data_IF_616319585285
#
_entry.id   IF_616319585285
#
_cell.length_a   1.000
_cell.length_b   1.000
_cell.length_c   1.000
_cell.angle_alpha   90.00
_cell.angle_beta   90.00
_cell.angle_gamma   90.00
#
_symmetry.space_group_name_H-M   'P 1'
#
loop_
_entity.id
_entity.type
_entity.pdbx_description
1 polymer ?
#
# COMPACT_ATOMS: atom_id res chain seq x y z
N UNK A 1 76.59 5.39 2.87
CA UNK A 1 76.03 4.37 2.51
C UNK A 1 74.70 3.75 2.09
N UNK A 2 74.11 4.38 1.09
CA UNK A 2 72.52 3.53 0.33
C UNK A 2 72.54 2.44 0.47
N UNK A 3 71.92 1.38 1.23
CA UNK A 3 71.40 0.03 0.70
C UNK A 3 70.03 -0.02 -0.59
N UNK A 4 70.68 -0.25 -1.70
CA UNK A 4 69.84 -0.70 -3.05
C UNK A 4 69.20 -1.80 -2.43
N UNK A 5 67.42 -1.51 -1.96
CA UNK A 5 66.83 -2.70 -1.91
C UNK A 5 66.40 -3.09 -3.41
N UNK A 6 66.57 -4.45 -3.67
CA UNK A 6 66.49 -4.76 -4.46
C UNK A 6 65.05 -5.10 -4.66
N UNK A 7 64.08 -4.48 -5.92
CA UNK A 7 62.59 -4.15 -5.69
C UNK A 7 62.40 -5.65 -6.09
N UNK A 8 62.10 -6.71 -5.76
CA UNK A 8 61.65 -8.12 -6.78
C UNK A 8 60.11 -7.80 -7.20
N UNK A 9 60.14 -7.66 -8.01
CA UNK A 9 58.76 -6.94 -9.38
C UNK A 9 57.37 -7.99 -8.91
N UNK A 10 56.41 -7.74 -8.57
CA UNK A 10 55.11 -8.32 -8.35
C UNK A 10 55.00 -9.05 -9.95
N UNK A 11 55.01 -10.43 -9.97
CA UNK A 11 54.38 -10.83 -11.22
C UNK A 11 53.36 -10.17 -11.53
N UNK A 12 53.61 -9.91 -12.92
CA UNK A 12 52.08 -9.47 -13.74
C UNK A 12 50.65 -10.24 -13.67
N UNK A 13 50.78 -11.65 -13.92
CA UNK A 13 50.32 -12.85 -13.53
C UNK A 13 49.05 -12.42 -12.41
N UNK A 14 50.26 -12.22 -11.28
CA UNK A 14 49.32 -12.27 -9.77
C UNK A 14 48.57 -10.98 -9.71
N UNK A 15 48.97 -9.92 -10.46
CA UNK A 15 48.14 -8.53 -10.42
C UNK A 15 46.92 -8.41 -10.83
N UNK A 16 46.57 -9.01 -12.00
CA UNK A 16 45.64 -9.31 -12.43
C UNK A 16 44.51 -10.40 -12.17
N UNK A 17 44.99 -11.30 -11.79
CA UNK A 17 44.13 -12.12 -10.78
C UNK A 17 43.43 -11.20 -9.07
N UNK A 18 44.37 -10.74 -8.98
CA UNK A 18 43.97 -10.06 -7.43
C UNK A 18 42.60 -9.17 -7.74
N UNK A 19 43.24 -8.11 -9.27
CA UNK A 19 42.05 -6.72 -9.88
C UNK A 19 40.96 -7.72 -9.82
N UNK A 20 40.46 -9.01 -11.01
CA UNK A 20 39.37 -9.37 -11.32
C UNK A 20 39.02 -10.41 -9.64
N UNK A 21 39.47 -10.62 -8.91
CA UNK A 21 39.17 -11.11 -7.50
C UNK A 21 38.17 -9.89 -6.72
N UNK A 22 39.06 -8.70 -7.03
CA UNK A 22 38.33 -7.61 -6.13
C UNK A 22 37.70 -7.25 -6.31
N UNK A 23 37.50 -6.90 -7.79
CA UNK A 23 36.23 -6.64 -9.08
C UNK A 23 35.05 -7.48 -8.60
N UNK A 24 35.10 -8.73 -8.77
CA UNK A 24 34.03 -9.92 -8.58
C UNK A 24 33.58 -9.80 -7.31
N UNK A 25 34.84 -9.48 -5.83
CA UNK A 25 34.18 -9.32 -4.56
C UNK A 25 33.04 -8.07 -4.29
N UNK A 26 33.79 -6.46 -4.85
CA UNK A 26 32.66 -5.59 -4.92
C UNK A 26 31.53 -5.88 -5.18
N UNK A 27 31.53 -6.05 -6.58
CA UNK A 27 29.99 -6.48 -7.62
C UNK A 27 29.04 -7.21 -6.65
N UNK A 28 29.65 -8.10 -5.53
CA UNK A 28 28.74 -8.99 -4.82
C UNK A 28 28.14 -8.28 -3.92
N UNK A 29 28.80 -7.24 -3.15
CA UNK A 29 28.63 -6.67 -2.41
C UNK A 29 27.97 -5.71 -2.40
N UNK A 30 28.20 -4.74 -3.51
CA UNK A 30 26.94 -3.37 -4.52
C UNK A 30 25.72 -4.55 -4.44
N UNK A 31 25.49 -5.67 -5.08
CA UNK A 31 24.24 -6.18 -5.78
C UNK A 31 23.52 -6.82 -3.82
N UNK A 32 24.25 -7.15 -3.11
CA UNK A 32 23.46 -7.50 -1.51
C UNK A 32 22.88 -5.81 -1.07
N UNK A 33 23.93 -5.22 -1.27
CA UNK A 33 23.24 -3.94 -0.94
C UNK A 33 21.81 -3.17 -1.78
N UNK A 34 22.04 -3.40 -2.91
CA UNK A 34 20.91 -3.33 -3.67
C UNK A 34 19.58 -3.88 -3.09
N UNK A 35 19.90 -5.14 -3.09
CA UNK A 35 18.94 -5.97 -2.70
C UNK A 35 18.22 -5.71 -1.47
N UNK A 36 19.11 -5.54 0.02
CA UNK A 36 18.56 -4.86 1.44
C UNK A 36 17.89 -3.66 1.15
N UNK A 37 17.82 -2.63 -0.02
CA UNK A 37 17.49 -1.62 0.09
C UNK A 37 16.31 -1.61 -0.48
N UNK A 38 16.26 -2.67 -1.49
CA UNK A 38 14.64 -2.88 -1.93
C UNK A 38 13.84 -3.53 -1.35
N UNK A 39 14.30 -4.92 -0.93
CA UNK A 39 13.37 -5.14 -0.01
C UNK A 39 12.69 -4.10 1.33
N UNK A 40 13.86 -3.84 1.97
CA UNK A 40 13.41 -3.42 3.35
C UNK A 40 12.77 -1.93 2.93
N UNK A 41 12.81 -1.27 1.26
CA UNK A 41 11.36 -0.47 0.99
C UNK A 41 10.15 -0.83 0.98
N UNK A 42 9.98 -2.00 0.29
CA UNK A 42 8.53 -2.37 -0.32
C UNK A 42 7.98 -2.71 1.57
N UNK A 43 8.56 -3.85 2.29
CA UNK A 43 7.64 -3.92 3.27
C UNK A 43 7.32 -2.72 4.61
N UNK A 44 8.27 -1.39 3.79
CA UNK A 44 7.94 -0.02 4.99
C UNK A 44 6.55 0.69 4.19
N UNK A 45 6.34 0.54 2.94
CA UNK A 45 5.43 1.41 2.26
C UNK A 45 4.45 0.84 3.21
N UNK A 46 3.76 2.08 3.97
CA UNK A 46 2.57 2.22 4.25
C UNK A 46 1.15 2.65 3.51
N UNK A 47 1.67 2.36 2.31
CA UNK A 47 0.52 2.41 1.38
C UNK A 47 0.45 1.67 0.36
N UNK A 48 -0.86 1.21 -0.05
CA UNK A 48 -0.74 0.15 -1.48
C UNK A 48 0.35 0.36 -2.32
N UNK A 49 0.38 -0.97 -2.46
CA UNK A 49 1.73 -1.40 -3.40
C UNK A 49 1.55 -0.70 -4.76
N UNK A 50 2.44 0.04 -5.70
CA UNK A 50 1.93 0.20 -7.03
C UNK A 50 1.01 -0.47 -7.98
N UNK A 51 1.82 -2.34 -7.89
CA UNK A 51 0.87 -2.95 -8.45
C UNK A 51 -0.50 -2.83 -8.26
N UNK A 52 -0.75 -2.84 -6.86
CA UNK A 52 -1.99 -3.31 -6.44
C UNK A 52 -3.46 -1.86 -6.69
N UNK A 53 -2.65 -0.41 -7.10
CA UNK A 53 -3.01 0.76 -7.01
C UNK A 53 -3.78 0.27 -8.55
N UNK A 54 -3.03 -0.41 -9.93
CA UNK A 54 -3.38 -0.30 -11.10
C UNK A 54 -4.42 -0.91 -11.35
N UNK A 55 -4.73 -2.16 -10.63
CA UNK A 55 -5.74 -3.18 -10.34
C UNK A 55 -7.32 -3.07 -9.32
N UNK A 56 -7.42 -1.65 -8.41
CA UNK A 56 -8.58 -1.30 -7.35
C UNK A 56 -8.72 -0.47 -8.67
N UNK A 57 -10.07 -0.98 -8.89
CA UNK A 57 -11.04 -0.16 -9.81
C UNK A 57 -12.56 -0.24 -8.93
N UNK A 58 -13.05 0.65 -8.19
CA UNK A 58 -14.49 0.72 -6.89
C UNK A 58 -15.05 2.01 -7.44
N UNK A 59 -16.40 1.41 -7.49
CA UNK A 59 -17.46 2.53 -7.93
C UNK A 59 -18.46 2.62 -6.45
N UNK A 60 -18.74 3.22 -6.10
CA UNK A 60 -19.81 3.79 -4.92
C UNK A 60 -20.96 4.77 -5.11
N UNK A 61 -22.10 3.76 -4.56
CA UNK A 61 -23.41 4.92 -4.49
C UNK A 61 -23.55 4.61 -2.71
N UNK A 62 -24.92 5.66 -2.37
CA UNK A 62 -25.10 5.53 -0.85
C UNK A 62 -26.66 6.30 -1.24
N UNK A 63 -26.97 5.91 -0.05
CA UNK A 63 -28.91 6.10 0.41
C UNK A 63 -29.36 6.25 1.77
N UNK A 64 -29.16 7.59 2.28
CA UNK A 64 -30.11 7.38 3.10
C UNK A 64 -30.85 6.70 3.97
N UNK A 65 -31.55 5.88 5.12
CA UNK A 65 -32.68 5.62 5.40
C UNK A 65 -33.01 6.14 6.77
N UNK A 66 -34.37 6.73 5.73
CA UNK A 66 -34.71 7.83 7.02
C UNK A 66 -35.21 7.07 8.17
N UNK A 67 -35.81 5.99 8.36
CA UNK A 67 -36.43 4.85 8.85
C UNK A 67 -35.74 4.21 10.23
N UNK A 68 -34.29 4.20 9.92
CA UNK A 68 -33.27 3.44 10.99
C UNK A 68 -32.23 4.18 11.35
N UNK A 69 -32.00 5.20 10.63
CA UNK A 69 -30.72 6.13 11.00
C UNK A 69 -29.66 5.69 11.19
N UNK A 70 -29.62 4.89 9.10
CA UNK A 70 -28.96 4.62 8.79
C UNK A 70 -28.24 4.92 7.85
N UNK A 71 -26.83 5.33 7.16
CA UNK A 71 -26.46 5.27 5.69
C UNK A 71 -26.29 4.03 5.12
N UNK A 72 -27.03 3.66 3.93
CA UNK A 72 -26.62 2.56 3.18
C UNK A 72 -25.57 2.63 2.19
N UNK A 73 -24.39 2.28 2.34
CA UNK A 73 -23.01 2.24 1.65
C UNK A 73 -23.12 0.94 0.13
N UNK A 74 -23.43 1.29 -0.54
CA UNK A 74 -23.10 0.13 -2.01
C UNK A 74 -21.99 0.51 -2.51
N UNK A 75 -20.91 -0.58 -2.13
CA UNK A 75 -19.71 -0.37 -3.06
C UNK A 75 -19.31 -1.22 -3.76
N UNK A 76 -19.09 -1.16 -5.26
CA UNK A 76 -18.64 -2.52 -6.27
C UNK A 76 -17.29 -2.29 -7.16
N UNK A 77 -16.53 -3.67 -7.04
CA UNK A 77 -15.57 -3.75 -6.82
C UNK A 77 -15.14 -4.40 -8.70
N UNK A 78 -15.35 -3.01 -9.33
CA UNK A 78 -15.14 -3.59 -10.51
C UNK A 78 -13.39 -4.08 -10.97
N UNK A 79 -12.71 -3.71 -10.36
CA UNK A 79 -10.82 -4.13 -10.00
C UNK A 79 -10.38 -5.89 -10.30
N UNK A 80 -9.27 -6.02 -10.11
CA UNK A 80 -9.05 -7.54 -10.05
C UNK A 80 -8.87 -7.63 -8.73
N UNK A 81 -8.37 -6.68 -7.56
CA UNK A 81 -7.60 -6.92 -6.54
C UNK A 81 -8.96 -6.85 -5.62
N UNK A 82 -9.12 -8.18 -4.62
CA UNK A 82 -9.89 -8.29 -3.73
C UNK A 82 -9.29 -7.43 -2.72
N UNK A 83 -11.29 -6.40 -2.07
CA UNK A 83 -10.78 -5.56 -0.99
C UNK A 83 -11.71 -6.05 0.13
N UNK A 84 -10.73 -6.28 1.21
CA UNK A 84 -10.83 -6.94 2.91
C UNK A 84 -11.77 -6.06 3.48
N UNK A 85 -12.25 -4.43 2.97
CA UNK A 85 -12.76 -3.54 3.97
C UNK A 85 -12.79 -2.14 3.35
N UNK A 86 -13.69 -1.21 4.14
CA UNK A 86 -13.72 0.17 3.51
C UNK A 86 -13.40 0.93 5.04
N UNK A 87 -12.89 1.89 5.01
CA UNK A 87 -13.18 3.07 5.74
C UNK A 87 -14.07 4.20 5.06
N UNK A 88 -14.42 4.75 5.47
CA UNK A 88 -15.75 6.36 5.34
C UNK A 88 -15.31 7.23 5.60
N UNK A 89 -15.48 8.22 5.35
CA UNK A 89 -15.81 9.74 5.64
C UNK A 89 -16.80 10.88 4.91
N UNK A 90 -17.63 11.00 6.10
CA UNK A 90 -18.97 11.50 5.65
C UNK A 90 -18.80 13.04 5.99
N UNK A 91 -19.41 13.69 5.01
CA UNK A 91 -18.97 15.14 5.19
C UNK A 91 -20.78 15.73 4.94
N UNK A 92 -20.87 16.59 5.35
CA UNK A 92 -21.67 17.27 5.77
C UNK A 92 -21.60 18.75 5.52
N UNK A 93 -21.94 19.68 4.91
CA UNK A 93 -20.83 20.85 4.10
C UNK A 93 -19.25 20.77 4.04
N UNK A 94 -18.71 21.02 4.92
CA UNK A 94 -17.28 21.14 5.10
C UNK A 94 -16.50 20.53 6.53
N UNK A 95 -17.24 19.90 7.15
CA UNK A 95 -17.44 18.72 8.46
C UNK A 95 -17.10 17.82 8.01
N UNK A 96 -15.86 17.00 8.06
CA UNK A 96 -15.99 15.71 7.85
C UNK A 96 -15.66 14.58 9.31
N UNK A 97 -16.59 13.63 9.35
CA UNK A 97 -16.37 12.34 10.15
C UNK A 97 -16.05 11.09 9.73
N UNK A 98 -15.14 10.76 10.51
CA UNK A 98 -14.64 9.31 10.12
C UNK A 98 -14.90 8.51 10.81
N UNK A 99 -15.60 7.53 9.85
CA UNK A 99 -16.12 6.08 10.44
C UNK A 99 -14.70 5.05 10.59
N UNK A 100 -15.06 4.43 12.05
CA UNK A 100 -14.42 3.32 11.90
C UNK A 100 -14.10 2.63 10.99
N UNK A 101 -13.05 1.62 10.36
CA UNK A 101 -13.15 0.79 9.38
C UNK A 101 -13.60 -0.61 9.38
N UNK A 102 -14.85 -1.03 8.47
CA UNK A 102 -15.61 -1.91 8.10
C UNK A 102 -15.39 -2.87 7.31
N UNK A 103 -15.16 -4.18 7.86
CA UNK A 103 -14.11 -5.66 7.33
C UNK A 103 -15.42 -6.35 6.31
N UNK A 104 -15.75 -6.41 5.49
CA UNK A 104 -16.99 -6.18 4.28
C UNK A 104 -15.88 -6.77 3.12
N UNK A 105 -15.32 -8.04 3.35
CA UNK A 105 -14.72 -8.48 1.63
C UNK A 105 -15.11 -8.28 0.69
N UNK A 106 -15.02 -7.99 -0.51
CA UNK A 106 -15.65 -7.57 -1.87
C UNK A 106 -14.60 -8.18 -2.55
N UNK A 107 -14.95 -9.25 -3.45
CA UNK A 107 -13.80 -9.23 -4.46
C UNK A 107 -14.51 -8.92 -6.07
N UNK A 108 -13.60 -9.32 -6.87
CA UNK A 108 -13.43 -9.11 -7.88
C UNK A 108 -15.02 -9.42 -9.08
N UNK A 109 -16.03 -8.07 -9.28
CA UNK A 109 -16.99 -8.01 -10.31
C UNK A 109 -18.34 -8.35 -8.66
N UNK A 110 -17.65 -8.43 -7.69
CA UNK A 110 -19.01 -8.49 -6.29
C UNK A 110 -18.98 -7.06 -6.25
N UNK A 111 -20.54 -6.96 -5.39
CA UNK A 111 -21.01 -5.46 -4.55
C UNK A 111 -21.12 -6.18 -3.03
N UNK A 112 -20.31 -4.83 -2.41
CA UNK A 112 -20.89 -5.17 -0.80
C UNK A 112 -21.20 -3.78 -0.40
N UNK A 113 -22.66 -4.25 0.42
CA UNK A 113 -23.11 -3.18 1.20
C UNK A 113 -23.10 -2.80 2.57
N UNK A 114 -22.60 -1.83 2.79
CA UNK A 114 -22.35 -1.17 3.99
C UNK A 114 -23.07 -0.63 5.02
N UNK A 115 -24.08 -1.04 6.11
CA UNK A 115 -25.03 -0.44 6.71
C UNK A 115 -24.44 0.35 7.96
N UNK A 116 -24.07 2.07 7.63
CA UNK A 116 -23.42 2.70 8.94
C UNK A 116 -24.55 3.44 9.62
N UNK A 117 -24.78 3.46 10.94
CA UNK A 117 -25.78 4.08 11.70
C UNK A 117 -25.09 5.17 11.96
N UNK A 118 -25.75 6.22 11.66
CA UNK A 118 -25.78 8.08 12.19
C UNK A 118 -26.33 8.07 13.24
N UNK A 119 -26.18 9.37 14.25
CA UNK A 119 -26.31 9.56 15.32
C UNK A 119 -28.17 10.30 15.28
N UNK A 120 -28.27 11.16 14.22
CA UNK A 120 -29.19 11.43 13.86
C UNK A 120 -29.78 11.26 12.29
N UNK A 121 -30.81 10.73 11.76
CA UNK A 121 -31.76 10.53 10.26
C UNK A 121 -31.60 12.08 10.02
N UNK A 122 -31.70 13.05 10.64
CA UNK A 122 -31.42 14.12 9.78
C UNK A 122 -30.15 15.04 9.32
N UNK A 123 -29.37 13.97 9.77
CA UNK A 123 -27.54 14.41 9.65
C UNK A 123 -27.09 13.11 8.24
N UNK A 124 -27.96 13.14 7.03
CA UNK A 124 -27.56 12.24 6.06
C UNK A 124 -25.89 13.11 5.48
N UNK A 125 -25.24 12.79 4.95
CA UNK A 125 -24.19 13.17 4.30
C UNK A 125 -24.42 13.89 2.91
N UNK A 126 -23.92 15.29 2.84
CA UNK A 126 -24.03 15.23 1.40
C UNK A 126 -23.05 14.79 0.62
N UNK A 127 -22.24 14.62 1.13
CA UNK A 127 -20.88 13.76 0.19
C UNK A 127 -20.17 12.61 1.25
N UNK A 128 -19.90 11.32 0.69
CA UNK A 128 -19.15 10.07 1.17
C UNK A 128 -18.17 10.07 0.64
N UNK A 129 -16.82 9.91 1.13
CA UNK A 129 -15.28 9.44 0.84
C UNK A 129 -15.00 7.91 1.20
N UNK A 130 -15.05 6.97 -0.04
CA UNK A 130 -14.71 6.11 0.38
C UNK A 130 -13.37 5.39 0.12
N UNK A 131 -12.65 4.51 0.91
CA UNK A 131 -11.22 4.41 1.19
C UNK A 131 -11.52 2.87 1.19
N UNK A 132 -10.79 2.24 0.11
CA UNK A 132 -10.66 0.76 0.06
C UNK A 132 -9.57 0.61 0.86
N UNK A 133 -9.86 -1.15 1.58
CA UNK A 133 -8.42 -1.57 2.21
C UNK A 133 -8.64 -2.99 2.33
N UNK A 134 -6.97 -3.20 2.20
CA UNK A 134 -6.39 -4.43 2.23
C UNK A 134 -5.92 -4.89 3.12
N UNK A 135 -5.98 -6.56 3.43
CA UNK A 135 -4.61 -7.22 4.05
C UNK A 135 -3.51 -7.30 3.52
N UNK A 136 -2.34 -6.96 4.27
CA UNK A 136 -0.97 -7.37 4.20
C UNK A 136 -0.84 -8.38 5.17
N UNK A 137 -0.34 -9.74 4.89
CA UNK A 137 0.77 -10.16 6.32
C UNK A 137 1.79 -10.38 5.84
N UNK A 138 2.20 -9.35 7.23
CA UNK A 138 3.61 -8.91 7.12
C UNK A 138 4.59 -10.22 8.73
N UNK A 139 5.09 -11.08 8.25
CA UNK A 139 4.90 -12.02 9.04
C UNK A 139 3.73 -12.96 9.46
N UNK A 140 3.89 -12.82 11.00
CA UNK A 140 2.38 -13.59 11.49
C UNK A 140 1.59 -12.62 11.67
N UNK A 141 1.44 -11.38 11.35
CA UNK A 141 0.39 -10.83 11.61
C UNK A 141 -0.23 -9.88 10.66
N UNK A 142 -1.49 -10.46 10.24
CA UNK A 142 -2.44 -9.65 9.43
C UNK A 142 -2.09 -7.57 9.64
N UNK A 143 -2.09 -7.16 8.88
CA UNK A 143 -2.37 -5.82 8.87
C UNK A 143 -3.62 -5.21 8.04
N UNK A 144 -4.39 -4.16 8.35
CA UNK A 144 -5.38 -3.76 7.57
C UNK A 144 -4.56 -2.37 7.15
N UNK A 145 -4.55 -2.14 5.86
CA UNK A 145 -4.09 -1.19 5.08
C UNK A 145 -5.13 -0.49 4.10
N UNK A 146 -4.92 0.90 4.65
CA UNK A 146 -6.31 1.93 3.69
C UNK A 146 -5.30 2.07 2.64
N UNK A 147 -5.70 2.10 1.54
CA UNK A 147 -5.58 3.09 -0.08
C UNK A 147 -6.08 3.95 -0.16
N UNK A 148 -5.21 5.39 0.54
CA UNK A 148 -5.93 6.43 0.49
C UNK A 148 -5.57 7.22 -0.40
N UNK A 149 -5.04 6.65 -1.79
CA UNK A 149 -4.84 7.52 -3.38
C UNK A 149 -5.61 6.97 -3.79
N UNK A 150 -6.82 5.60 -3.23
CA UNK A 150 -7.51 5.29 -4.45
C UNK A 150 -8.89 5.77 -3.68
N UNK A 151 -9.10 6.45 -3.06
CA UNK A 151 -10.31 7.24 -2.41
C UNK A 151 -11.72 7.64 -3.59
N UNK A 152 -12.50 7.31 -3.15
CA UNK A 152 -13.83 7.61 -3.78
C UNK A 152 -14.40 8.45 -3.52
N UNK A 153 -15.60 9.83 -4.17
CA UNK A 153 -15.71 10.68 -3.79
C UNK A 153 -17.09 10.17 -4.02
N UNK A 154 -18.48 10.17 -3.40
CA UNK A 154 -19.65 10.10 -4.06
C UNK A 154 -20.62 11.27 -3.62
N UNK A 155 -21.21 11.63 -4.28
CA UNK A 155 -22.56 12.90 -3.63
C UNK A 155 -23.91 12.05 -4.16
N UNK A 156 -24.31 13.14 -2.89
CA UNK A 156 -26.24 12.69 -3.02
C UNK A 156 -26.70 13.43 -4.60
#
# INVERSE_FOLDING_TARGET
>A
MQKRLSKKGISPLIATVLLIGATVGVFIIVFSLIRGVTVGTIEKSTTCGAQEETSLDIAASFACSQDDSTVDVSVSNNGQTKVEGYMFVFYKGNEGKSVPPTLNPTKPGEQSMNKIKIDDPADCPDRIEVYPGIVKETGDKAKFLVCKDKKIEVKL
#
